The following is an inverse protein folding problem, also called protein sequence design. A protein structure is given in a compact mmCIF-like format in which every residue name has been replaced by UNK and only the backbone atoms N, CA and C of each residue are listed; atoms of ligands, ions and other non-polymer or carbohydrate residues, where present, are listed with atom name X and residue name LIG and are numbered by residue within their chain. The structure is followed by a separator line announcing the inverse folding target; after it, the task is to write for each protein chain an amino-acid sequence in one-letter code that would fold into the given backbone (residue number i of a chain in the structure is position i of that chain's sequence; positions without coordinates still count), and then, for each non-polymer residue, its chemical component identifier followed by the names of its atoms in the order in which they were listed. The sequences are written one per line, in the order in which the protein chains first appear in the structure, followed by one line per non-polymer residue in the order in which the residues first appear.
data_IF_770228474059
#
_entry.id   IF_770228474059
#
_cell.length_a   1.000
_cell.length_b   1.000
_cell.length_c   1.000
_cell.angle_alpha   90.00
_cell.angle_beta   90.00
_cell.angle_gamma   90.00
#
_symmetry.space_group_name_H-M   'P 1'
#
loop_
_entity.id
_entity.type
_entity.pdbx_description
1 polymer ?
#
# COMPACT_ATOMS: atom_id res chain seq x y z
N UNK A 1 2.56 -0.33 -48.15
CA UNK A 1 2.45 -1.94 -48.36
C UNK A 1 3.99 -2.68 -48.73
N UNK A 2 3.76 -3.69 -47.46
CA UNK A 2 4.37 -5.07 -47.50
C UNK A 2 3.65 -5.67 -46.48
N UNK A 3 2.83 -6.68 -46.58
CA UNK A 3 1.97 -7.61 -46.06
C UNK A 3 2.96 -8.78 -45.96
N UNK A 4 3.03 -8.97 -44.52
CA UNK A 4 3.66 -10.82 -44.26
C UNK A 4 2.67 -11.53 -43.38
N UNK A 5 1.92 -11.74 -44.39
CA UNK A 5 0.94 -13.10 -43.41
C UNK A 5 1.85 -14.39 -42.70
N UNK A 6 1.32 -15.31 -42.11
CA UNK A 6 1.61 -16.71 -41.76
C UNK A 6 2.05 -17.31 -40.55
N UNK A 7 1.28 -18.08 -40.23
CA UNK A 7 0.65 -18.82 -40.06
C UNK A 7 -0.25 -19.32 -38.57
N UNK A 8 -1.31 -19.59 -38.72
CA UNK A 8 -2.13 -20.46 -37.04
C UNK A 8 -1.90 -21.63 -36.95
N UNK A 9 -1.57 -22.03 -35.50
CA UNK A 9 -1.50 -23.52 -35.23
C UNK A 9 -2.78 -23.44 -34.07
N UNK A 10 -3.65 -23.82 -33.72
CA UNK A 10 -4.65 -24.12 -32.50
C UNK A 10 -4.63 -25.50 -31.84
N UNK A 11 -4.05 -26.03 -30.76
CA UNK A 11 -4.53 -27.03 -30.21
C UNK A 11 -5.53 -27.65 -29.35
N UNK A 12 -6.77 -27.66 -29.55
CA UNK A 12 -7.09 -28.20 -28.55
C UNK A 12 -6.73 -29.51 -27.97
N UNK A 13 -7.02 -29.44 -26.38
CA UNK A 13 -6.51 -30.64 -25.61
C UNK A 13 -8.22 -30.95 -24.72
N UNK A 14 -8.60 -31.69 -25.23
CA UNK A 14 -9.89 -32.59 -25.13
C UNK A 14 -9.33 -33.28 -23.93
N UNK A 15 -10.16 -33.44 -22.62
CA UNK A 15 -10.12 -34.61 -21.29
C UNK A 15 -11.00 -35.22 -21.04
N UNK A 16 -11.46 -36.17 -21.13
CA UNK A 16 -12.65 -36.47 -21.17
C UNK A 16 -13.11 -37.13 -19.70
N UNK A 17 -13.61 -37.45 -18.92
CA UNK A 17 -14.16 -37.85 -17.99
C UNK A 17 -14.64 -38.98 -17.77
N UNK A 18 -14.08 -39.94 -16.53
CA UNK A 18 -15.28 -41.38 -16.31
C UNK A 18 -15.84 -41.14 -14.84
N UNK A 19 -17.02 -41.76 -15.35
CA UNK A 19 -18.67 -42.10 -14.51
C UNK A 19 -17.95 -43.06 -13.41
N UNK A 20 -19.05 -42.75 -12.32
CA UNK A 20 -19.54 -44.00 -11.46
C UNK A 20 -19.79 -43.55 -9.80
N UNK A 21 -20.64 -43.70 -9.29
CA UNK A 21 -21.85 -44.55 -9.70
C UNK A 21 -23.46 -43.96 -8.63
N UNK A 22 -23.99 -44.55 -8.94
CA UNK A 22 -25.66 -44.18 -8.46
C UNK A 22 -25.77 -45.49 -7.31
N UNK A 23 -26.36 -44.52 -6.06
CA UNK A 23 -27.60 -44.73 -5.48
C UNK A 23 -28.49 -46.43 -5.17
N UNK A 24 -28.90 -46.87 -4.03
CA UNK A 24 -30.44 -46.25 -3.37
C UNK A 24 -30.64 -46.74 -1.88
N UNK A 25 -31.60 -46.93 -1.82
CA UNK A 25 -32.24 -45.67 -0.38
C UNK A 25 -32.91 -46.69 0.50
N UNK A 26 -33.22 -46.05 2.32
CA UNK A 26 -33.52 -46.48 3.12
C UNK A 26 -34.59 -46.05 3.54
N UNK A 27 -35.98 -46.21 4.13
CA UNK A 27 -37.21 -45.91 4.39
C UNK A 27 -37.18 -45.13 5.77
N UNK A 28 -38.13 -44.39 5.76
CA UNK A 28 -38.76 -43.76 6.94
C UNK A 28 -39.08 -44.85 8.33
N UNK A 29 -38.83 -43.18 9.86
CA UNK A 29 -40.53 -43.69 10.52
C UNK A 29 -39.97 -42.84 11.76
N UNK A 30 -40.78 -42.26 12.42
CA UNK A 30 -40.82 -42.26 13.49
C UNK A 30 -40.33 -41.07 14.49
N UNK A 31 -41.02 -39.94 14.86
CA UNK A 31 -41.17 -39.08 16.15
C UNK A 31 -40.91 -40.28 17.57
N UNK A 32 -40.10 -39.30 18.03
CA UNK A 32 -40.56 -39.09 19.36
C UNK A 32 -40.09 -37.69 20.55
N UNK A 33 -40.57 -37.53 21.10
CA UNK A 33 -40.16 -36.05 22.02
C UNK A 33 -39.41 -37.05 23.27
N UNK A 34 -38.49 -35.86 23.19
CA UNK A 34 -37.45 -35.88 24.59
C UNK A 34 -36.82 -34.62 24.76
N UNK A 35 -37.72 -33.44 25.59
CA UNK A 35 -36.76 -32.29 25.96
C UNK A 35 -35.62 -32.69 27.35
N UNK A 36 -34.55 -31.97 26.32
CA UNK A 36 -32.82 -31.86 27.42
C UNK A 36 -32.87 -30.66 27.16
N UNK A 37 -32.75 -29.86 27.71
CA UNK A 37 -31.75 -28.39 28.01
C UNK A 37 -30.01 -28.68 28.40
N UNK A 38 -29.76 -28.83 26.85
CA UNK A 38 -28.23 -28.35 26.54
C UNK A 38 -27.86 -27.34 26.50
N UNK A 39 -27.25 -26.88 27.33
CA UNK A 39 -26.71 -25.32 26.77
C UNK A 39 -25.65 -25.29 25.81
N UNK A 40 -26.02 -24.98 24.73
CA UNK A 40 -24.85 -25.08 23.52
C UNK A 40 -23.56 -24.17 24.23
N UNK A 41 -22.39 -24.35 24.75
CA UNK A 41 -21.59 -23.40 24.63
C UNK A 41 -21.11 -23.28 23.28
N UNK A 42 -21.59 -21.82 22.61
CA UNK A 42 -21.21 -21.05 21.89
C UNK A 42 -19.55 -21.21 21.63
N UNK A 43 -18.87 -21.77 20.90
CA UNK A 43 -17.58 -21.62 20.81
C UNK A 43 -17.39 -19.78 20.20
N UNK A 44 -16.28 -19.56 20.58
CA UNK A 44 -15.92 -18.41 19.98
C UNK A 44 -15.33 -18.63 18.27
N UNK A 45 -16.28 -18.20 17.52
CA UNK A 45 -15.45 -18.01 16.01
C UNK A 45 -14.69 -17.05 15.79
N UNK A 46 -13.83 -16.84 16.22
CA UNK A 46 -12.92 -15.88 16.19
C UNK A 46 -12.49 -15.80 14.97
N UNK A 47 -13.56 -14.89 14.00
CA UNK A 47 -13.83 -14.03 12.86
C UNK A 47 -13.08 -12.99 13.24
N UNK A 48 -11.80 -12.90 13.42
CA UNK A 48 -10.92 -11.54 13.62
C UNK A 48 -11.07 -10.38 12.63
N UNK A 49 -12.40 -9.57 12.99
CA UNK A 49 -12.92 -8.59 12.77
C UNK A 49 -12.11 -7.78 12.48
N UNK A 50 -11.34 -7.41 11.36
CA UNK A 50 -10.06 -6.65 11.20
C UNK A 50 -10.24 -5.31 11.65
N UNK A 51 -9.84 -4.60 12.41
CA UNK A 51 -9.55 -3.33 13.56
C UNK A 51 -10.00 -2.44 12.12
N UNK A 52 -10.79 -1.54 12.00
CA UNK A 52 -11.21 -0.65 10.96
C UNK A 52 -9.71 0.79 11.40
N UNK A 53 -9.36 0.79 9.68
CA UNK A 53 -8.32 1.82 10.00
C UNK A 53 -8.67 3.22 10.69
N UNK A 54 -7.70 3.32 11.22
CA UNK A 54 -7.22 4.88 11.86
C UNK A 54 -8.05 6.44 11.30
N UNK A 55 -8.86 6.70 11.60
CA UNK A 55 -9.10 8.42 11.30
C UNK A 55 -8.22 9.71 11.49
N UNK A 56 -8.69 10.42 10.69
CA UNK A 56 -7.61 12.12 10.97
C UNK A 56 -7.17 12.03 12.25
N UNK A 57 -7.97 12.22 13.84
CA UNK A 57 -7.55 12.23 15.02
C UNK A 57 -7.31 11.40 15.60
N UNK A 58 -6.54 10.10 15.16
CA UNK A 58 -6.28 9.14 15.71
C UNK A 58 -5.01 9.02 16.46
N UNK A 59 -4.65 8.44 17.39
CA UNK A 59 -3.52 8.92 18.37
C UNK A 59 -2.13 8.14 17.22
N UNK A 60 -0.89 8.37 17.76
CA UNK A 60 0.60 7.96 16.57
C UNK A 60 0.25 6.20 16.97
N UNK A 61 0.23 6.08 18.52
CA UNK A 61 0.16 4.77 19.36
C UNK A 61 -0.93 3.76 18.59
N UNK A 62 -2.36 4.39 18.38
CA UNK A 62 -3.13 3.85 17.38
C UNK A 62 -2.95 3.45 16.43
N UNK A 63 -2.15 4.44 14.73
CA UNK A 63 -1.73 4.12 13.84
C UNK A 63 -0.90 2.79 14.14
N UNK A 64 0.26 2.84 14.64
CA UNK A 64 1.16 2.55 14.79
C UNK A 64 0.68 0.23 15.26
N UNK A 65 -0.29 0.56 16.16
CA UNK A 65 -0.40 -0.37 16.96
C UNK A 65 -1.65 -1.01 15.47
N UNK A 66 -2.20 -0.41 14.91
CA UNK A 66 -3.33 -0.73 13.66
C UNK A 66 -1.88 -1.52 12.21
N UNK A 67 -1.14 -0.84 12.43
CA UNK A 67 0.25 -1.13 11.21
C UNK A 67 0.41 -2.35 11.62
N UNK A 68 1.07 -2.84 12.87
CA UNK A 68 1.59 -3.90 13.24
C UNK A 68 0.81 -5.33 13.12
N UNK A 69 -0.91 -4.88 13.36
CA UNK A 69 -1.86 -5.74 13.34
C UNK A 69 -2.06 -6.16 11.93
N UNK A 70 -1.27 -5.94 10.80
CA UNK A 70 -1.29 -6.05 9.62
C UNK A 70 -0.45 -7.83 9.55
N UNK A 71 -0.31 -8.34 8.17
CA UNK A 71 -0.35 -9.52 8.14
C UNK A 71 1.21 -9.07 6.80
N UNK A 72 2.30 -9.65 7.82
CA UNK A 72 3.82 -9.42 7.37
C UNK A 72 3.81 -9.63 5.67
N UNK A 73 4.81 -8.57 4.82
CA UNK A 73 5.35 -9.17 3.87
C UNK A 73 6.76 -9.51 3.72
N UNK A 74 7.55 -10.17 2.92
CA UNK A 74 8.83 -10.09 3.40
C UNK A 74 9.22 -8.71 2.26
N UNK A 75 10.65 -8.10 2.49
CA UNK A 75 10.30 -6.77 1.70
C UNK A 75 11.59 -7.04 1.07
N UNK A 76 11.78 -8.23 0.69
CA UNK A 76 13.46 -8.40 -0.29
C UNK A 76 12.25 -8.77 -1.83
N UNK A 77 11.24 -9.08 -1.88
CA UNK A 77 10.02 -9.14 -2.66
C UNK A 77 9.63 -7.91 -3.18
N UNK A 78 9.81 -6.94 -2.76
CA UNK A 78 9.62 -4.96 -2.93
C UNK A 78 11.07 -4.47 -3.25
N UNK A 79 11.67 -4.94 -3.50
CA UNK A 79 12.71 -4.86 -4.53
C UNK A 79 12.43 -4.56 -5.98
N UNK A 80 11.77 -5.69 -6.32
CA UNK A 80 11.03 -5.68 -7.79
C UNK A 80 10.84 -4.30 -8.01
N UNK A 81 10.98 -3.58 -9.10
CA UNK A 81 10.62 -2.04 -9.58
C UNK A 81 10.84 -2.60 -11.16
N UNK A 82 9.58 -2.10 -11.69
CA UNK A 82 9.04 -1.63 -13.42
C UNK A 82 8.90 -0.97 -13.97
N UNK A 83 9.62 -0.19 -14.84
CA UNK A 83 10.00 0.67 -15.52
C UNK A 83 9.58 0.39 -17.57
N UNK A 84 8.00 1.09 -17.37
CA UNK A 84 7.61 0.73 -18.63
C UNK A 84 7.85 -0.77 -19.71
N UNK A 85 7.79 -1.92 -18.56
CA UNK A 85 7.66 -3.15 -18.71
C UNK A 85 9.05 -3.59 -18.90
N UNK A 86 10.13 -2.87 -18.76
CA UNK A 86 11.35 -3.38 -18.24
C UNK A 86 11.80 -3.92 -16.63
N UNK A 87 12.22 -4.68 -16.13
CA UNK A 87 11.89 -5.61 -14.96
C UNK A 87 13.37 -4.79 -14.34
N UNK A 88 13.48 -4.11 -13.19
CA UNK A 88 14.53 -3.45 -12.74
C UNK A 88 14.56 -4.35 -11.33
N UNK A 89 15.61 -4.40 -10.46
CA UNK A 89 15.58 -4.37 -9.29
C UNK A 89 16.51 -3.48 -7.97
N UNK A 90 16.03 -3.04 -7.26
CA UNK A 90 16.41 -1.79 -5.84
C UNK A 90 17.89 -2.41 -5.47
N UNK A 91 18.65 -1.88 -4.92
CA UNK A 91 19.55 -2.41 -4.16
C UNK A 91 18.99 -2.62 -3.14
N UNK A 92 20.01 -3.51 -2.14
CA UNK A 92 19.81 -4.16 -0.76
C UNK A 92 19.62 -2.97 0.20
N UNK A 93 18.61 -3.49 0.45
CA UNK A 93 17.39 -2.62 1.70
C UNK A 93 16.87 -1.31 1.24
N UNK A 94 16.82 -1.19 0.18
CA UNK A 94 15.75 -0.25 -0.40
C UNK A 94 14.13 -0.92 -1.20
N UNK A 95 13.17 -0.75 -1.14
CA UNK A 95 11.87 -0.88 -1.28
C UNK A 95 11.12 0.31 -2.39
N UNK A 96 10.04 -0.28 -3.19
CA UNK A 96 9.42 0.46 -3.84
C UNK A 96 8.00 -0.72 -3.77
N UNK A 97 7.25 0.51 -3.40
CA UNK A 97 5.89 -0.13 -3.53
C UNK A 97 4.83 0.37 -3.29
N UNK A 98 3.36 0.14 -3.81
CA UNK A 98 2.12 1.10 -4.05
C UNK A 98 0.87 0.54 -3.63
N UNK A 99 -0.28 1.50 -3.30
CA UNK A 99 -1.62 0.76 -3.08
C UNK A 99 -1.67 0.17 -4.39
N UNK A 100 -2.77 -0.96 -3.66
CA UNK A 100 -3.70 -2.29 -4.99
C UNK A 100 -3.94 -1.40 -6.25
N UNK A 101 -4.47 0.11 -6.10
CA UNK A 101 -5.58 0.77 -6.73
C UNK A 101 -4.61 0.68 -8.13
N UNK A 102 -5.59 0.56 -9.47
CA UNK A 102 -5.20 0.98 -10.41
C UNK A 102 -4.67 2.83 -10.18
N UNK A 103 -3.92 2.91 -10.87
CA UNK A 103 -2.55 4.37 -10.78
C UNK A 103 -2.98 4.67 -12.54
N UNK A 104 -3.72 5.93 -12.68
CA UNK A 104 -3.56 6.52 -13.99
C UNK A 104 -2.04 6.06 -15.02
N UNK A 105 -2.30 6.03 -16.54
CA UNK A 105 -1.09 6.15 -17.39
C UNK A 105 -0.09 7.23 -16.91
N UNK A 106 1.27 6.72 -16.50
CA UNK A 106 2.30 7.75 -15.96
C UNK A 106 2.63 8.47 -14.58
N UNK A 107 1.68 7.84 -13.86
CA UNK A 107 1.52 7.75 -12.26
C UNK A 107 2.14 6.47 -11.88
N UNK A 108 3.21 7.72 -11.03
CA UNK A 108 4.52 6.13 -10.29
C UNK A 108 3.93 5.88 -8.98
N UNK A 109 2.77 6.45 -8.65
CA UNK A 109 1.83 6.41 -7.71
C UNK A 109 2.25 5.57 -6.44
N UNK A 110 3.29 5.34 -5.82
CA UNK A 110 3.94 4.67 -4.84
C UNK A 110 4.78 5.74 -4.00
N UNK A 111 5.06 4.69 -3.26
CA UNK A 111 6.65 4.97 -2.32
C UNK A 111 7.42 4.48 -2.65
N UNK A 112 8.98 4.96 -2.53
CA UNK A 112 10.39 4.19 -2.81
C UNK A 112 11.45 5.24 -1.98
N UNK A 113 12.07 4.02 -1.44
CA UNK A 113 13.28 4.51 -0.76
C UNK A 113 14.40 4.58 -1.55
N UNK A 114 15.73 5.41 -0.89
CA UNK A 114 16.81 5.76 -1.44
C UNK A 114 18.02 5.42 -0.41
N UNK A 115 17.59 4.35 1.00
CA UNK A 115 19.03 4.42 1.83
C UNK A 115 20.09 4.65 1.95
N UNK A 116 20.55 4.22 1.05
CA UNK A 116 22.31 4.28 0.19
C UNK A 116 22.69 6.03 0.88
N UNK A 117 21.35 6.83 0.41
CA UNK A 117 21.60 8.55 0.55
C UNK A 117 21.24 8.91 1.87
N UNK A 118 20.63 7.83 2.73
CA UNK A 118 19.87 8.58 3.62
C UNK A 118 18.64 9.25 3.31
N UNK A 119 18.53 9.30 2.53
CA UNK A 119 17.03 10.51 1.73
C UNK A 119 15.65 9.51 2.70
N UNK A 120 14.94 10.76 2.88
CA UNK A 120 13.16 9.79 3.16
C UNK A 120 12.88 8.95 2.19
N UNK A 121 11.72 8.62 2.96
CA UNK A 121 10.70 8.16 1.81
C UNK A 121 9.99 8.83 1.45
N UNK A 122 10.50 8.28 0.05
CA UNK A 122 9.49 9.56 -0.88
C UNK A 122 8.53 8.75 -1.60
N UNK A 123 7.13 9.47 -1.71
CA UNK A 123 5.60 8.76 -1.79
C UNK A 123 5.01 9.90 -3.17
N UNK A 124 4.88 9.17 -3.78
CA UNK A 124 3.50 10.20 -4.73
C UNK A 124 2.47 9.61 -5.16
N UNK A 125 1.26 10.05 -3.83
CA UNK A 125 0.18 9.19 -3.79
C UNK A 125 -0.69 9.50 -4.64
N UNK A 126 -0.76 10.79 -5.40
CA UNK A 126 -1.83 11.26 -6.21
C UNK A 126 -2.84 11.92 -5.31
N UNK A 127 -2.06 12.95 -4.01
CA UNK A 127 -3.30 13.81 -3.56
C UNK A 127 -4.05 14.74 -4.35
N UNK A 128 -5.79 14.42 -4.27
CA UNK A 128 -6.24 15.55 -4.91
C UNK A 128 -6.43 16.96 -4.61
N UNK A 129 -5.68 17.50 -3.29
CA UNK A 129 -5.22 18.70 -3.34
C UNK A 129 -3.95 19.14 -2.98
N UNK A 130 -2.91 18.83 -4.06
CA UNK A 130 -1.62 19.14 -3.70
C UNK A 130 -1.51 20.32 -3.39
N UNK A 131 -0.55 20.93 -3.29
CA UNK A 131 -0.10 22.42 -2.89
C UNK A 131 0.09 23.47 -4.17
N UNK A 132 -0.09 24.23 -4.76
CA UNK A 132 0.28 24.95 -5.74
C UNK A 132 2.13 25.28 -5.59
N UNK A 133 1.93 25.97 -7.18
CA UNK A 133 3.42 26.11 -7.15
C UNK A 133 3.90 27.42 -6.38
N UNK A 134 4.93 27.51 -5.44
CA UNK A 134 5.16 28.99 -5.12
C UNK A 134 5.26 29.98 -6.22
N UNK A 135 5.54 31.15 -5.86
CA UNK A 135 5.35 32.29 -6.56
C UNK A 135 7.30 31.94 -7.08
N UNK A 136 7.74 32.57 -7.85
CA UNK A 136 9.33 32.72 -8.36
C UNK A 136 9.99 31.69 -8.07
N UNK A 137 9.58 30.37 -7.82
CA UNK A 137 10.23 29.18 -8.01
C UNK A 137 11.11 28.71 -9.07
N UNK A 138 12.11 28.62 -9.30
CA UNK A 138 12.77 28.10 -10.67
C UNK A 138 12.82 26.62 -10.42
N UNK A 139 13.13 25.98 -11.73
CA UNK A 139 12.79 24.36 -11.78
C UNK A 139 11.23 23.69 -11.76
N UNK A 140 11.41 22.31 -11.56
CA UNK A 140 10.40 21.67 -12.35
C UNK A 140 9.38 21.33 -10.24
N UNK A 141 8.21 21.55 -10.61
CA UNK A 141 7.49 21.86 -9.25
C UNK A 141 6.94 20.18 -9.25
N UNK A 142 6.94 19.69 -7.98
CA UNK A 142 5.45 18.08 -7.98
C UNK A 142 5.05 18.25 -6.68
N UNK A 143 4.11 18.87 -6.91
CA UNK A 143 3.02 19.23 -6.07
C UNK A 143 2.78 18.49 -4.55
N UNK A 144 2.29 16.78 -5.67
CA UNK A 144 2.52 15.73 -4.63
C UNK A 144 3.25 15.14 -4.47
N UNK A 145 4.52 15.78 -4.04
CA UNK A 145 5.61 14.74 -3.93
C UNK A 145 5.41 14.83 -2.35
N UNK A 146 5.09 13.95 -1.37
CA UNK A 146 5.59 13.78 0.32
C UNK A 146 6.68 13.01 0.59
N UNK A 147 7.53 13.82 1.68
CA UNK A 147 8.99 13.07 1.75
C UNK A 147 8.38 12.88 3.53
N UNK A 148 9.13 12.08 3.83
CA UNK A 148 9.02 11.54 5.20
C UNK A 148 10.02 10.86 5.59
N UNK A 149 10.38 11.76 6.85
CA UNK A 149 12.18 11.27 7.21
C UNK A 149 11.67 11.03 8.55
N UNK A 150 10.62 10.59 8.70
CA UNK A 150 10.07 10.42 10.64
C UNK A 150 9.84 11.78 11.37
N UNK A 151 10.83 12.68 10.93
CA UNK A 151 10.82 14.22 11.97
C UNK A 151 10.16 15.01 10.99
N UNK A 152 10.02 15.38 9.64
CA UNK A 152 9.22 16.14 8.95
C UNK A 152 8.46 15.23 8.21
N UNK A 153 7.18 15.95 7.73
CA UNK A 153 6.56 15.58 6.28
C UNK A 153 6.35 16.92 5.61
N UNK A 154 7.38 16.58 4.11
CA UNK A 154 6.56 17.47 3.39
C UNK A 154 6.04 17.47 2.37
N UNK A 155 5.57 17.99 1.52
CA UNK A 155 4.17 18.14 0.53
C UNK A 155 4.67 18.89 -0.39
N UNK A 156 4.64 18.69 -1.49
CA UNK A 156 5.11 19.59 -2.57
C UNK A 156 6.58 20.31 -2.69
N UNK A 157 7.48 19.93 -3.64
CA UNK A 157 8.94 20.30 -3.62
C UNK A 157 9.22 20.38 -4.95
N UNK A 158 9.96 21.20 -5.06
CA UNK A 158 11.01 21.56 -6.26
C UNK A 158 12.03 20.32 -6.84
N UNK A 159 12.12 19.51 -7.80
CA UNK A 159 12.86 18.80 -8.17
C UNK A 159 13.99 19.00 -9.61
N UNK A 160 14.89 19.17 -9.96
CA UNK A 160 15.83 19.17 -11.06
C UNK A 160 15.95 17.80 -11.75
N UNK A 161 16.64 17.12 -11.00
CA UNK A 161 16.43 15.49 -11.07
C UNK A 161 14.93 14.47 -11.03
N UNK A 162 15.07 13.69 -11.92
CA UNK A 162 13.85 12.48 -11.89
C UNK A 162 13.69 12.00 -10.20
N UNK A 163 14.55 12.13 -9.17
CA UNK A 163 14.78 11.20 -7.85
C UNK A 163 14.40 10.03 -8.65
N UNK A 164 13.93 9.44 -6.57
CA UNK A 164 14.63 7.69 -6.79
C UNK A 164 12.97 7.19 -7.42
N UNK A 165 12.15 7.74 -8.15
CA UNK A 165 11.07 7.09 -9.18
C UNK A 165 12.00 7.07 -10.33
N UNK A 166 12.83 7.49 -11.10
CA UNK A 166 13.26 6.84 -11.81
C UNK A 166 14.04 5.15 -12.04
N UNK A 167 13.90 4.23 -11.04
CA UNK A 167 14.28 3.44 -10.54
C UNK A 167 13.20 2.42 -11.01
N UNK A 168 11.43 3.03 -11.29
CA UNK A 168 10.33 2.60 -11.84
C UNK A 168 9.41 2.57 -10.58
N UNK A 169 8.94 1.87 -10.47
CA UNK A 169 7.35 1.51 -10.45
C UNK A 169 7.16 0.29 -9.20
N UNK A 170 7.35 0.24 -8.27
CA UNK A 170 7.17 -0.88 -6.88
C UNK A 170 5.78 -1.89 -7.40
N UNK A 171 6.03 -3.04 -6.31
CA UNK A 171 4.93 -4.03 -6.15
C UNK A 171 3.37 -3.20 -5.93
N UNK A 172 2.44 -4.07 -5.83
CA UNK A 172 1.42 -3.38 -4.81
C UNK A 172 1.12 -3.78 -3.68
N UNK A 173 1.34 -3.44 -2.38
CA UNK A 173 1.35 -3.74 -0.98
C UNK A 173 -0.03 -4.18 -0.87
N UNK A 174 -0.73 -5.30 -1.09
CA UNK A 174 -1.90 -5.88 -0.90
C UNK A 174 -2.67 -5.28 0.75
N UNK A 175 -4.07 -5.01 0.17
CA UNK A 175 -4.84 -4.48 1.40
C UNK A 175 -4.45 -5.50 2.59
N UNK A 176 -4.12 -4.94 3.98
CA UNK A 176 -4.21 -5.37 5.15
C UNK A 176 -2.79 -5.51 5.27
N UNK A 177 -1.73 -6.05 4.32
CA UNK A 177 -0.45 -5.94 4.23
C UNK A 177 0.29 -5.45 5.24
N UNK A 178 1.62 -5.56 5.83
CA UNK A 178 2.17 -4.51 6.16
C UNK A 178 3.88 -5.30 5.79
N UNK A 179 4.33 -4.12 5.46
CA UNK A 179 5.56 -4.06 4.93
C UNK A 179 6.97 -3.27 5.83
N UNK A 180 7.94 -3.82 6.46
CA UNK A 180 8.97 -3.39 7.57
C UNK A 180 10.21 -3.18 6.81
N UNK A 181 10.31 -1.62 6.80
CA UNK A 181 11.81 -1.51 6.20
C UNK A 181 12.51 0.00 6.81
N UNK A 182 14.16 -0.20 7.26
CA UNK A 182 14.62 0.29 8.32
C UNK A 182 13.88 0.86 9.46
N UNK A 183 13.63 2.18 9.37
CA UNK A 183 12.63 2.34 10.96
C UNK A 183 11.39 2.89 10.23
N UNK A 184 10.72 2.20 9.49
CA UNK A 184 9.73 2.25 8.73
C UNK A 184 8.52 0.79 8.76
N UNK A 185 7.75 1.53 8.86
CA UNK A 185 6.57 -0.06 8.68
C UNK A 185 5.38 0.62 7.79
N UNK A 186 4.69 0.19 7.11
CA UNK A 186 3.39 0.72 5.96
C UNK A 186 2.71 -0.52 5.96
N UNK A 187 1.52 -0.10 6.18
CA UNK A 187 0.12 -1.13 5.90
C UNK A 187 -0.78 0.26 4.89
N UNK A 188 -1.17 -0.78 3.61
CA UNK A 188 -2.48 -0.62 3.19
C UNK A 188 -3.67 -0.71 3.18
N UNK A 189 -4.64 -0.08 2.99
CA UNK A 189 -6.07 -0.28 3.57
C UNK A 189 -6.76 0.51 2.46
N UNK A 190 -8.22 0.45 2.44
CA UNK A 190 -8.87 1.10 0.97
C UNK A 190 -8.97 2.48 1.01
N UNK A 191 -8.97 3.10 2.47
CA UNK A 191 -8.43 4.17 2.83
C UNK A 191 -7.56 5.12 2.44
N UNK A 192 -6.14 4.20 2.05
CA UNK A 192 -5.08 4.72 1.56
C UNK A 192 -3.81 3.64 2.27
N UNK A 193 -2.57 4.30 2.30
CA UNK A 193 -1.18 3.76 2.57
C UNK A 193 -0.70 4.43 3.73
N UNK A 194 -0.94 3.85 5.04
CA UNK A 194 -0.34 4.23 6.05
C UNK A 194 0.94 3.61 6.61
N UNK A 195 1.95 4.65 7.06
CA UNK A 195 3.11 4.42 7.16
C UNK A 195 3.68 5.20 8.60
N UNK A 196 4.16 4.56 9.46
CA UNK A 196 4.62 4.63 10.78
C UNK A 196 6.61 4.76 10.61
N UNK A 197 6.58 5.58 11.10
CA UNK A 197 8.95 6.16 11.66
C UNK A 197 8.63 6.05 13.27
N UNK A 198 9.66 4.60 13.36
CA UNK A 198 9.69 4.78 14.76
C UNK A 198 10.58 5.25 16.04
N UNK A 199 11.54 5.67 15.48
CA UNK A 199 12.26 6.55 15.65
C UNK A 199 11.85 7.78 16.39
N UNK A 200 10.92 8.08 15.58
CA UNK A 200 10.12 9.77 15.38
C UNK A 200 9.09 10.03 16.43
N UNK A 201 8.21 8.65 16.46
CA UNK A 201 6.97 8.67 16.90
C UNK A 201 6.13 8.84 16.04
N UNK A 202 6.22 8.84 14.92
CA UNK A 202 4.88 10.03 13.83
C UNK A 202 4.71 8.82 12.81
N UNK A 203 3.43 9.46 12.45
CA UNK A 203 3.01 8.23 10.93
C UNK A 203 2.67 9.44 9.96
N UNK A 204 2.14 8.65 8.93
CA UNK A 204 1.51 9.12 7.47
C UNK A 204 0.42 8.64 7.26
N UNK A 205 -0.74 9.01 7.04
CA UNK A 205 -1.90 8.16 6.38
C UNK A 205 -1.86 8.95 4.80
N UNK A 206 -1.38 8.51 3.34
CA UNK A 206 -1.77 9.02 1.93
C UNK A 206 -2.84 8.23 1.45
N UNK A 207 -4.01 8.97 1.16
CA UNK A 207 -5.47 8.87 0.64
C UNK A 207 -4.77 9.47 -0.54
N UNK A 208 -6.80 9.84 -0.89
CA UNK A 208 -7.21 11.52 -1.59
C UNK A 208 -6.49 12.64 -1.02
N UNK A 209 -6.37 12.57 0.21
CA UNK A 209 -5.43 13.73 1.55
C UNK A 209 -4.67 12.87 2.15
N UNK A 210 -3.48 14.24 2.28
CA UNK A 210 -2.41 13.51 3.35
C UNK A 210 -3.02 13.71 4.37
N UNK A 211 -3.20 12.80 5.90
CA UNK A 211 -3.01 13.05 7.25
C UNK A 211 -1.72 12.85 7.75
N UNK A 212 -1.34 13.89 8.56
CA UNK A 212 -0.05 13.60 9.56
C UNK A 212 -0.62 13.18 10.88
N UNK A 213 0.36 12.44 11.58
CA UNK A 213 0.16 12.13 12.91
C UNK A 213 1.29 12.67 13.67
N UNK A 214 1.08 12.81 15.14
CA UNK A 214 2.35 13.30 15.80
C UNK A 214 3.13 14.63 15.69
N UNK A 215 2.79 15.43 14.43
CA UNK A 215 3.15 16.44 13.81
C UNK A 215 2.45 17.75 13.96
N UNK A 216 2.80 18.83 14.09
CA UNK A 216 2.16 19.91 13.87
C UNK A 216 2.57 20.85 12.37
N UNK A 217 1.43 21.42 11.82
CA UNK A 217 1.52 22.02 10.70
C UNK A 217 2.83 23.19 10.42
N UNK A 218 3.93 23.87 10.10
CA UNK A 218 4.53 24.51 10.20
C UNK A 218 3.74 25.91 9.47
N UNK A 219 3.84 26.88 10.06
CA UNK A 219 3.14 28.00 9.47
C UNK A 219 3.82 28.73 8.26
N UNK A 220 5.08 28.78 8.29
CA UNK A 220 6.24 29.62 6.86
C UNK A 220 7.06 28.16 6.50
N UNK A 221 6.59 27.28 5.80
CA UNK A 221 7.60 26.29 5.20
C UNK A 221 9.12 26.57 4.08
N UNK A 222 10.19 26.27 4.21
CA UNK A 222 11.39 27.00 4.00
C UNK A 222 10.94 27.20 2.00
N UNK A 223 11.64 27.73 1.50
CA UNK A 223 11.66 28.00 0.60
C UNK A 223 11.72 27.03 -0.79
N UNK A 224 10.76 26.43 -1.37
CA UNK A 224 10.86 25.66 -2.70
C UNK A 224 9.92 24.05 -2.00
N UNK A 225 9.51 24.42 -0.53
CA UNK A 225 8.58 23.40 -0.04
C UNK A 225 7.08 23.84 -0.20
N UNK A 226 6.10 23.12 -0.31
CA UNK A 226 4.61 23.73 -0.20
C UNK A 226 3.82 23.64 0.84
N UNK A 227 4.38 22.70 1.81
CA UNK A 227 3.91 22.24 2.82
C UNK A 227 4.68 21.85 3.85
N UNK A 228 4.98 22.05 5.38
CA UNK A 228 6.33 20.78 5.98
C UNK A 228 4.99 21.27 7.60
N UNK A 229 5.00 19.60 7.96
CA UNK A 229 4.93 19.51 9.08
C UNK A 229 6.14 19.11 9.99
N UNK A 230 6.31 19.65 11.22
CA UNK A 230 7.58 19.19 11.93
C UNK A 230 6.61 18.44 13.33
N UNK A 231 7.22 17.49 13.20
CA UNK A 231 7.27 15.74 13.98
C UNK A 231 8.09 15.98 15.36
N UNK A 232 7.68 15.34 16.55
CA UNK A 232 8.39 15.02 17.57
C UNK A 232 8.01 16.06 18.68
#
# INVERSE_FOLDING_TARGET
MRVWSVLALILLVAGCAPHHEQAPPASTSAVSTSTSSSVAATAPTTTTSRAAAPGPQASVTAVTRWIEAGDPVDPEKFRAVDQDGTPGQLPEGDVAFRPPRELGPRTVGGCITEMKYQEPLSCLPGLRNAPPRPPDLPGQWIGGWVSFDGATVTVGSRHGDPGPFIQGVGLPLEYGKRLKFGDYQCRSDQKGLYCVNYPHHSAIRMGDELEVYGCTKRATPPRGIGVQYDCG
#
